data_IF_553971764279
#
_entry.id   IF_553971764279
#
_cell.length_a   1.000
_cell.length_b   1.000
_cell.length_c   1.000
_cell.angle_alpha   90.00
_cell.angle_beta   90.00
_cell.angle_gamma   90.00
#
_symmetry.space_group_name_H-M   'P 1'
#
loop_
_entity.id
_entity.type
_entity.pdbx_description
1 polymer ?
#
# COMPACT_ATOMS: atom_id res chain seq x y z
N UNK A 1 14.42 0.18 24.97
CA UNK A 1 14.38 1.13 24.33
C UNK A 1 12.58 2.15 24.44
N UNK A 2 12.32 3.07 25.01
CA UNK A 2 10.97 3.64 24.63
C UNK A 2 11.15 4.51 24.37
N UNK A 3 10.58 4.60 22.92
CA UNK A 3 10.77 5.28 22.15
C UNK A 3 9.91 6.82 22.30
N UNK A 4 10.50 7.83 22.40
CA UNK A 4 10.42 9.04 23.40
C UNK A 4 9.75 10.06 22.21
N UNK A 5 8.72 10.17 22.06
CA UNK A 5 7.39 11.08 21.20
C UNK A 5 8.23 12.36 21.50
N UNK A 6 8.43 12.85 19.97
CA UNK A 6 8.85 13.89 19.75
C UNK A 6 7.54 15.02 20.15
N UNK A 7 7.33 16.02 21.34
CA UNK A 7 6.41 16.42 21.53
C UNK A 7 5.77 17.87 20.55
N UNK A 8 7.09 17.97 20.09
CA UNK A 8 7.14 19.43 18.99
C UNK A 8 6.24 19.01 17.35
N UNK A 9 6.68 17.52 17.11
CA UNK A 9 6.18 17.02 15.96
C UNK A 9 4.74 16.61 16.43
N UNK A 10 4.41 16.04 17.33
CA UNK A 10 3.55 15.48 17.67
C UNK A 10 2.49 16.94 18.46
N UNK A 11 2.55 18.25 18.24
CA UNK A 11 1.70 19.20 18.67
C UNK A 11 1.43 19.78 16.76
N UNK A 12 2.36 19.27 16.53
CA UNK A 12 2.04 19.72 14.52
C UNK A 12 0.94 18.72 14.50
N UNK A 13 0.82 17.16 14.24
CA UNK A 13 0.37 16.80 14.05
C UNK A 13 -1.35 16.95 15.07
N UNK A 14 -1.72 17.52 15.84
CA UNK A 14 -2.72 17.72 16.58
C UNK A 14 -3.03 18.78 16.34
N UNK A 15 -2.35 19.57 15.76
CA UNK A 15 -3.45 21.05 15.20
C UNK A 15 -3.58 20.13 13.69
N UNK A 16 -3.13 20.00 13.07
CA UNK A 16 -3.50 19.60 11.64
C UNK A 16 -4.43 18.53 11.42
N UNK A 17 -4.55 17.58 12.23
CA UNK A 17 -5.16 16.22 11.91
C UNK A 17 -6.49 16.35 12.84
N UNK A 18 -6.62 17.29 13.64
CA UNK A 18 -7.74 17.83 14.44
C UNK A 18 -8.98 18.03 13.68
N UNK A 19 -7.84 19.27 12.49
CA UNK A 19 -8.48 20.30 11.58
C UNK A 19 -9.07 19.20 10.29
N UNK A 20 -8.12 18.38 10.41
CA UNK A 20 -8.28 17.47 8.83
C UNK A 20 -9.46 16.20 8.96
N UNK A 21 -9.25 15.74 10.24
CA UNK A 21 -10.15 14.63 10.48
C UNK A 21 -11.22 14.95 11.54
N UNK A 22 -11.11 15.68 12.46
CA UNK A 22 -12.01 15.71 13.59
C UNK A 22 -11.57 14.66 14.29
N UNK A 23 -13.05 14.36 15.00
CA UNK A 23 -13.00 12.91 15.91
C UNK A 23 -12.29 11.67 15.89
N UNK A 24 -12.07 11.44 14.32
CA UNK A 24 -11.01 10.46 13.98
C UNK A 24 -10.00 10.57 14.26
N UNK A 25 -9.35 11.64 14.44
CA UNK A 25 -8.02 11.97 14.61
C UNK A 25 -8.07 11.58 15.97
N UNK A 26 -8.43 11.81 17.39
CA UNK A 26 -8.39 11.59 18.52
C UNK A 26 -8.25 9.86 18.93
N UNK A 27 -9.37 9.14 18.36
CA UNK A 27 -8.86 7.78 18.36
C UNK A 27 -7.87 7.43 17.93
N UNK A 28 -7.16 8.04 16.41
CA UNK A 28 -6.02 7.22 15.59
C UNK A 28 -4.80 7.55 16.83
N UNK A 29 -4.97 8.85 17.15
CA UNK A 29 -3.57 9.13 17.89
C UNK A 29 -3.38 8.40 19.09
N UNK A 30 -4.85 7.81 19.53
CA UNK A 30 -4.48 7.06 21.15
C UNK A 30 -3.76 6.08 20.63
N UNK A 31 -4.21 5.20 19.54
CA UNK A 31 -3.31 3.95 19.14
C UNK A 31 -2.29 4.41 18.68
N UNK A 32 -1.19 4.83 17.81
CA UNK A 32 -0.75 5.61 17.28
C UNK A 32 0.47 6.00 18.21
N UNK A 33 -0.09 6.40 19.63
CA UNK A 33 1.04 6.27 20.86
C UNK A 33 0.77 5.46 21.82
N UNK A 34 0.04 4.28 21.52
CA UNK A 34 0.35 3.11 22.02
C UNK A 34 0.55 1.76 21.89
N UNK A 35 2.36 1.66 21.94
CA UNK A 35 2.97 1.21 21.33
C UNK A 35 2.19 -0.72 21.59
N UNK A 36 1.41 -1.26 22.59
CA UNK A 36 0.57 -2.23 22.76
C UNK A 36 -0.25 -2.61 21.58
N UNK A 37 -1.00 -1.18 20.89
CA UNK A 37 -1.70 -1.74 19.68
C UNK A 37 -1.41 -2.06 18.71
N UNK A 38 -0.03 -1.97 18.77
CA UNK A 38 0.99 -1.62 17.42
C UNK A 38 0.74 -3.52 17.39
N UNK A 39 0.63 -3.70 15.92
CA UNK A 39 0.67 -5.20 14.93
C UNK A 39 1.43 -4.96 13.95
N UNK A 40 1.59 -6.94 13.36
CA UNK A 40 2.10 -6.77 12.06
C UNK A 40 1.23 -7.86 11.98
N UNK A 41 1.01 -8.01 10.37
CA UNK A 41 0.09 -8.87 9.22
C UNK A 41 1.80 -9.65 9.02
N UNK A 42 1.13 -11.15 8.58
CA UNK A 42 2.17 -12.29 8.74
C UNK A 42 2.03 -12.46 7.19
N UNK A 43 2.93 -11.87 5.54
CA UNK A 43 2.61 -11.76 4.55
C UNK A 43 3.58 -13.02 4.45
N UNK A 44 2.92 -14.59 3.68
CA UNK A 44 3.90 -15.52 3.87
C UNK A 44 4.62 -15.36 2.45
N UNK A 45 5.64 -15.90 1.73
CA UNK A 45 6.42 -15.88 0.89
C UNK A 45 6.48 -17.19 0.20
N UNK A 46 5.65 -17.12 -0.98
CA UNK A 46 4.99 -17.93 -1.50
C UNK A 46 6.55 -18.87 -2.37
N UNK A 47 7.75 -17.94 -2.62
CA UNK A 47 9.06 -18.88 -2.74
C UNK A 47 10.31 -19.63 -1.62
N UNK A 48 9.27 -19.98 -0.78
CA UNK A 48 10.01 -20.51 0.14
C UNK A 48 9.57 -21.72 0.55
N UNK A 49 9.83 -22.85 1.25
CA UNK A 49 8.83 -23.57 1.81
C UNK A 49 8.28 -22.62 2.88
N UNK A 50 6.46 -23.67 2.93
CA UNK A 50 5.83 -22.94 4.05
C UNK A 50 5.07 -24.11 4.46
N UNK A 51 5.84 -25.33 4.83
CA UNK A 51 4.88 -27.01 5.44
C UNK A 51 5.04 -26.42 6.87
N UNK A 52 3.50 -26.15 7.14
CA UNK A 52 3.36 -26.22 8.85
C UNK A 52 3.24 -24.52 9.29
N UNK A 53 3.32 -23.84 8.34
CA UNK A 53 3.62 -22.85 8.35
C UNK A 53 2.23 -21.91 8.79
N UNK A 54 1.24 -22.37 7.73
CA UNK A 54 -0.22 -21.80 7.90
C UNK A 54 -0.99 -22.48 9.11
N UNK A 55 -0.45 -24.15 9.30
CA UNK A 55 -1.30 -24.29 10.75
C UNK A 55 -0.26 -23.69 11.56
N UNK A 56 0.45 -23.74 11.82
CA UNK A 56 1.09 -22.73 13.21
C UNK A 56 0.18 -21.20 13.38
N UNK A 57 0.20 -20.47 12.48
CA UNK A 57 -0.44 -19.17 12.19
C UNK A 57 -1.94 -19.48 12.68
N UNK A 58 -2.22 -20.56 12.19
CA UNK A 58 -3.73 -20.76 12.63
C UNK A 58 -3.59 -20.83 14.27
N UNK A 59 -2.53 -22.22 14.59
CA UNK A 59 -2.76 -22.40 16.32
C UNK A 59 -2.49 -21.58 16.70
N UNK A 60 -1.63 -20.45 16.62
CA UNK A 60 -1.64 -18.91 17.38
C UNK A 60 -2.80 -17.81 17.13
N UNK A 61 -4.01 -18.57 16.36
CA UNK A 61 -5.41 -17.42 16.70
C UNK A 61 -5.08 -16.62 14.93
N UNK A 62 -4.09 -16.92 14.30
CA UNK A 62 -4.49 -16.14 12.62
C UNK A 62 -5.13 -16.61 11.76
N UNK A 63 -5.57 -15.76 10.91
CA UNK A 63 -6.65 -15.62 10.31
C UNK A 63 -6.05 -15.22 8.98
N UNK A 64 -6.62 -15.69 7.85
CA UNK A 64 -6.39 -14.63 6.66
C UNK A 64 -7.09 -13.44 6.43
N UNK A 65 -6.23 -12.38 6.13
CA UNK A 65 -7.43 -11.27 5.60
C UNK A 65 -8.00 -11.21 4.68
N UNK A 66 -7.56 -11.55 3.49
CA UNK A 66 -8.40 -11.95 2.40
C UNK A 66 -8.94 -13.14 2.46
N UNK A 67 -9.41 -14.15 3.03
CA UNK A 67 -10.77 -14.92 3.10
C UNK A 67 -10.76 -15.53 1.54
N UNK A 68 -10.89 -16.79 0.91
CA UNK A 68 -10.98 -16.73 -0.54
C UNK A 68 -12.42 -16.62 -0.92
N UNK A 69 -12.83 -15.32 -1.11
CA UNK A 69 -14.54 -15.42 -1.41
C UNK A 69 -14.29 -14.80 -3.45
N UNK A 70 -14.54 -16.27 -3.39
CA UNK A 70 -15.29 -16.74 -4.90
C UNK A 70 -14.59 -17.97 -5.25
N UNK A 71 -15.68 -18.95 -5.06
CA UNK A 71 -15.33 -19.45 -7.11
C UNK A 71 -15.65 -19.15 -8.40
N UNK A 72 -14.51 -19.29 -9.22
CA UNK A 72 -14.47 -18.90 -10.58
C UNK A 72 -14.85 -17.14 -10.90
N UNK A 73 -13.29 -16.66 -10.67
CA UNK A 73 -12.52 -16.10 -11.55
C UNK A 73 -11.93 -16.65 -12.40
N UNK A 74 -11.87 -16.65 -13.65
CA UNK A 74 -11.12 -17.56 -14.78
C UNK A 74 -9.70 -16.77 -15.00
N UNK A 75 -8.95 -16.15 -14.13
CA UNK A 75 -7.70 -15.63 -14.15
C UNK A 75 -6.65 -16.03 -13.06
N UNK A 76 -5.55 -16.54 -13.57
CA UNK A 76 -4.88 -17.59 -12.45
C UNK A 76 -4.40 -16.64 -11.30
N UNK A 77 -4.77 -15.88 -10.82
CA UNK A 77 -4.11 -15.00 -9.87
C UNK A 77 -3.78 -15.81 -8.74
N UNK A 78 -2.74 -15.40 -8.23
CA UNK A 78 -2.28 -16.62 -6.88
C UNK A 78 -2.40 -15.24 -5.45
N UNK A 79 -3.37 -15.92 -4.91
CA UNK A 79 -3.87 -15.23 -3.87
C UNK A 79 -2.99 -14.51 -2.87
N UNK A 80 -2.93 -13.11 -2.41
CA UNK A 80 -1.90 -13.05 -1.13
C UNK A 80 -2.33 -13.67 -0.14
N UNK A 81 -1.48 -14.23 0.39
CA UNK A 81 -1.33 -15.27 1.89
C UNK A 81 -0.90 -14.45 2.83
N UNK A 82 -1.77 -13.66 3.50
CA UNK A 82 -1.09 -12.39 4.71
C UNK A 82 -2.17 -12.64 5.60
N UNK A 83 -1.90 -13.48 7.22
CA UNK A 83 -2.39 -13.79 8.20
C UNK A 83 -2.13 -11.90 9.16
N UNK A 84 -3.33 -11.92 9.95
CA UNK A 84 -3.67 -10.84 11.05
C UNK A 84 -4.22 -11.74 12.02
N UNK A 85 -4.12 -11.26 13.27
CA UNK A 85 -4.81 -11.58 14.55
C UNK A 85 -5.44 -10.26 14.67
N UNK A 86 -6.67 -10.70 15.64
CA UNK A 86 -7.32 -9.57 16.42
C UNK A 86 -6.66 -8.99 17.51
N UNK A 87 -5.72 -9.50 18.39
CA UNK A 87 -5.08 -8.98 19.35
C UNK A 87 -3.58 -8.84 18.64
N UNK A 88 -2.47 -7.84 19.30
CA UNK A 88 -1.36 -7.35 19.22
C UNK A 88 -0.25 -8.51 19.28
N UNK A 89 -0.62 -10.13 19.21
CA UNK A 89 0.02 -10.55 19.36
C UNK A 89 1.66 -10.69 18.42
N UNK A 90 2.95 -10.60 18.79
CA UNK A 90 4.19 -10.41 18.78
C UNK A 90 4.55 -12.12 17.62
N UNK A 91 4.83 -11.68 16.61
CA UNK A 91 5.85 -13.14 15.97
C UNK A 91 7.26 -12.32 15.96
N UNK A 92 7.93 -13.48 16.07
CA UNK A 92 9.65 -13.21 15.75
C UNK A 92 9.85 -12.53 14.37
N UNK A 93 10.81 -11.31 14.28
CA UNK A 93 11.24 -11.23 13.28
C UNK A 93 12.21 -12.05 12.20
N UNK A 94 12.26 -12.59 10.91
CA UNK A 94 13.42 -13.67 10.57
C UNK A 94 14.44 -12.49 9.74
N UNK A 95 16.03 -12.89 10.29
CA UNK A 95 17.07 -12.42 10.25
C UNK A 95 17.15 -12.60 8.26
N UNK A 96 17.98 -11.80 7.53
CA UNK A 96 17.88 -12.49 6.58
C UNK A 96 19.71 -12.81 6.17
N UNK A 97 19.60 -14.33 5.93
CA UNK A 97 20.90 -15.10 5.33
C UNK A 97 20.74 -15.57 4.20
N UNK A 98 22.22 -15.74 3.85
CA UNK A 98 22.39 -15.35 2.68
C UNK A 98 22.13 -17.24 1.71
N UNK A 99 21.49 -17.47 0.85
CA UNK A 99 20.95 -18.86 0.28
C UNK A 99 19.62 -18.98 1.38
N UNK A 100 19.30 -18.64 1.91
CA UNK A 100 18.09 -18.47 2.62
C UNK A 100 16.75 -17.38 2.39
N UNK A 101 15.67 -17.92 1.88
CA UNK A 101 14.56 -17.11 1.56
C UNK A 101 13.51 -17.60 3.01
N UNK A 102 13.31 -16.17 3.40
CA UNK A 102 12.24 -15.71 4.45
C UNK A 102 10.88 -16.65 4.31
N UNK A 103 10.65 -17.44 5.24
CA UNK A 103 8.95 -17.77 4.69
C UNK A 103 7.95 -16.64 5.26
N UNK A 104 7.96 -15.86 5.78
CA UNK A 104 7.26 -14.62 5.81
C UNK A 104 7.84 -13.35 6.41
N UNK A 105 6.89 -12.48 5.73
CA UNK A 105 7.39 -11.15 5.91
C UNK A 105 6.52 -10.40 7.15
N UNK A 106 6.66 -9.09 8.06
CA UNK A 106 6.04 -8.70 8.46
C UNK A 106 5.73 -7.44 8.09
N UNK A 107 4.41 -6.58 7.97
CA UNK A 107 3.85 -5.29 7.41
C UNK A 107 2.70 -4.92 8.42
N UNK A 108 2.86 -4.13 8.13
CA UNK A 108 1.66 -3.14 8.59
C UNK A 108 0.35 -3.70 7.18
N UNK A 109 -0.50 -4.40 7.65
CA UNK A 109 -1.53 -5.15 6.85
C UNK A 109 -2.46 -4.19 5.82
N UNK A 110 -2.67 -2.48 6.54
CA UNK A 110 -3.06 -1.91 5.22
C UNK A 110 -2.19 -1.66 3.74
N UNK A 111 -1.12 -1.75 4.07
CA UNK A 111 -0.16 -1.82 3.08
C UNK A 111 -0.29 -2.71 2.17
N UNK A 112 -1.01 -3.56 2.14
CA UNK A 112 -1.48 -4.39 0.80
C UNK A 112 -2.71 -3.84 0.27
N UNK A 113 -2.91 -2.74 0.67
CA UNK A 113 -4.39 -2.09 -0.20
C UNK A 113 -4.11 -1.83 -1.17
N UNK A 114 -3.05 -0.85 -1.35
CA UNK A 114 -2.59 -0.05 -2.61
C UNK A 114 -1.97 -1.28 -3.90
N UNK A 115 -1.54 -2.43 -3.28
CA UNK A 115 -1.45 -3.66 -4.09
C UNK A 115 -2.26 -4.55 -4.78
N UNK A 116 -3.38 -4.65 -4.07
CA UNK A 116 -4.85 -5.05 -4.08
C UNK A 116 -5.81 -4.24 -5.13
N UNK A 117 -5.26 -3.51 -4.92
CA UNK A 117 -6.14 -1.95 -5.82
C UNK A 117 -5.49 -2.12 -7.64
N UNK A 118 -3.86 -2.27 -7.22
CA UNK A 118 -3.82 -2.90 -8.60
C UNK A 118 -4.59 -3.27 -10.01
N UNK A 119 -5.12 -4.64 -9.39
CA UNK A 119 -5.71 -5.70 -9.65
C UNK A 119 -5.07 -5.89 -11.02
N UNK A 120 -4.12 -6.36 -10.62
CA UNK A 120 -2.33 -6.74 -10.99
C UNK A 120 -3.19 -8.42 -12.21
N UNK A 121 -2.91 -8.70 -13.81
CA UNK A 121 -2.98 -9.68 -14.31
C UNK A 121 -2.00 -10.58 -14.54
N UNK A 122 -2.04 -11.70 -14.99
CA UNK A 122 -0.79 -12.36 -15.80
C UNK A 122 -0.14 -11.74 -16.61
N UNK A 123 1.86 -11.67 -17.35
CA UNK A 123 1.93 -11.14 -18.04
C UNK A 123 1.97 -9.61 -18.32
N UNK A 124 1.58 -8.79 -16.98
CA UNK A 124 1.68 -7.86 -17.31
C UNK A 124 3.25 -7.20 -16.47
N UNK A 125 3.18 -6.02 -17.17
CA UNK A 125 4.72 -5.09 -16.50
C UNK A 125 4.59 -4.03 -15.61
N UNK A 126 4.76 -4.29 -14.34
CA UNK A 126 4.86 -3.69 -13.55
C UNK A 126 6.07 -2.75 -13.04
N UNK A 127 5.88 -0.84 -12.54
CA UNK A 127 7.12 -0.52 -12.39
C UNK A 127 6.28 -0.08 -10.89
N UNK A 128 7.17 -0.43 -10.03
CA UNK A 128 7.14 0.44 -8.91
C UNK A 128 8.83 1.65 -8.64
N UNK A 129 8.02 2.79 -8.20
CA UNK A 129 9.09 4.10 -8.68
C UNK A 129 9.67 4.22 -7.24
N UNK A 130 9.06 3.73 -6.19
CA UNK A 130 9.68 4.01 -4.92
C UNK A 130 9.71 2.50 -3.78
N UNK A 131 10.45 1.80 -4.79
CA UNK A 131 10.31 0.64 -3.61
C UNK A 131 10.80 0.90 -2.81
N UNK A 132 11.71 1.16 -2.12
CA UNK A 132 12.78 1.38 -0.52
C UNK A 132 11.78 0.94 0.36
N UNK A 133 11.49 0.32 1.26
CA UNK A 133 12.42 -0.50 1.97
C UNK A 133 12.08 -2.08 0.88
N UNK A 134 11.44 -2.07 0.47
CA UNK A 134 10.64 -3.06 -0.65
C UNK A 134 9.12 -3.58 -0.05
N UNK A 135 8.27 -3.66 1.07
CA UNK A 135 7.80 -4.35 1.40
C UNK A 135 6.34 -4.83 0.11
N UNK A 136 6.29 -3.35 -0.81
CA UNK A 136 5.26 -3.66 -1.71
C UNK A 136 5.46 -4.10 -2.82
N UNK A 137 6.47 -3.78 -3.21
CA UNK A 137 7.41 -4.84 -4.37
C UNK A 137 7.14 -6.03 -4.24
N UNK A 138 8.01 -6.43 -2.84
CA UNK A 138 7.61 -8.04 -2.40
C UNK A 138 6.22 -8.37 -2.72
N UNK A 139 5.21 -7.58 -1.82
CA UNK A 139 3.89 -8.41 -1.87
C UNK A 139 3.12 -8.28 -3.34
N UNK A 140 3.79 -7.56 -4.26
CA UNK A 140 3.47 -7.49 -5.99
C UNK A 140 3.88 -8.70 -6.49
N UNK A 141 5.60 -9.26 -5.71
CA UNK A 141 6.00 -10.41 -6.38
C UNK A 141 5.58 -11.15 -5.29
N UNK A 142 4.43 -11.71 -4.90
CA UNK A 142 3.38 -12.36 -4.22
C UNK A 142 2.08 -13.10 -4.78
N UNK A 143 1.48 -11.76 -5.92
CA UNK A 143 0.58 -11.93 -6.15
C UNK A 143 0.29 -12.60 -7.56
N UNK A 144 1.08 -12.36 -8.58
CA UNK A 144 1.09 -12.90 -9.53
C UNK A 144 2.68 -13.21 -10.27
N UNK A 145 3.20 -14.07 -11.64
CA UNK A 145 4.17 -14.09 -12.01
C UNK A 145 4.30 -13.11 -12.91
N UNK A 146 5.10 -12.04 -13.05
CA UNK A 146 5.24 -10.83 -13.32
C UNK A 146 6.51 -10.80 -14.88
N UNK A 147 6.33 -10.31 -15.86
CA UNK A 147 7.06 -10.03 -16.88
C UNK A 147 8.24 -9.28 -16.44
N UNK A 148 7.93 -8.03 -15.93
CA UNK A 148 8.63 -7.16 -15.63
C UNK A 148 8.75 -6.41 -14.52
N UNK A 149 9.56 -6.68 -13.63
CA UNK A 149 9.11 -5.63 -11.77
C UNK A 149 10.80 -4.94 -12.02
N UNK A 150 10.25 -3.15 -12.00
CA UNK A 150 11.10 -2.27 -12.17
C UNK A 150 10.90 -1.95 -10.94
N UNK A 151 12.03 -1.65 -9.86
CA UNK A 151 12.08 -1.05 -8.57
C UNK A 151 12.96 0.00 -8.22
N UNK A 152 12.77 1.26 -8.38
CA UNK A 152 13.48 2.23 -7.81
C UNK A 152 13.79 3.10 -6.84
N UNK A 153 15.06 3.10 -6.48
CA UNK A 153 15.25 3.07 -4.98
C UNK A 153 15.93 4.10 -4.24
N UNK A 154 15.77 4.95 -5.48
CA UNK A 154 16.83 6.55 -5.53
C UNK A 154 15.61 7.54 -4.62
N UNK A 155 16.14 8.26 -3.71
CA UNK A 155 15.45 9.86 -3.86
C UNK A 155 14.63 10.06 -5.40
N UNK A 156 13.39 10.58 -5.60
CA UNK A 156 12.89 11.49 -7.17
C UNK A 156 13.01 12.53 -7.13
N UNK A 157 14.38 13.06 -7.95
CA UNK A 157 14.97 14.37 -8.05
C UNK A 157 14.30 14.36 -9.80
N UNK A 158 13.91 15.44 -9.88
CA UNK A 158 13.23 16.11 -11.28
C UNK A 158 14.41 15.63 -12.57
N UNK A 159 15.73 15.26 -12.36
CA UNK A 159 16.62 14.85 -13.54
C UNK A 159 16.30 13.06 -13.18
N UNK A 160 16.05 12.42 -12.09
CA UNK A 160 16.27 10.94 -11.67
C UNK A 160 15.34 10.41 -12.30
N UNK A 161 13.65 11.47 -12.42
CA UNK A 161 12.27 11.19 -13.69
C UNK A 161 12.62 11.05 -14.67
N UNK A 162 13.01 12.37 -14.87
CA UNK A 162 13.58 12.49 -16.75
C UNK A 162 14.21 11.20 -17.31
N UNK A 163 15.26 10.77 -16.91
CA UNK A 163 16.27 9.86 -16.98
C UNK A 163 15.20 8.45 -17.12
N UNK A 164 14.99 7.80 -15.71
CA UNK A 164 13.42 6.66 -15.61
C UNK A 164 12.71 7.26 -16.52
N UNK A 165 12.04 8.13 -16.88
CA UNK A 165 10.84 7.87 -18.39
C UNK A 165 11.82 7.83 -19.40
N UNK A 166 13.09 8.63 -19.62
CA UNK A 166 13.58 8.11 -21.28
C UNK A 166 13.78 6.54 -21.44
N UNK A 167 14.10 5.95 -20.59
CA UNK A 167 14.76 4.40 -20.60
C UNK A 167 12.95 3.91 -20.33
N UNK A 168 12.18 4.50 -19.94
CA UNK A 168 10.85 3.45 -19.54
C UNK A 168 9.95 3.67 -21.14
N UNK A 169 10.39 4.99 -21.78
CA UNK A 169 9.49 5.27 -22.73
C UNK A 169 9.52 4.04 -23.97
N UNK A 170 10.34 3.26 -23.97
CA UNK A 170 10.64 2.46 -24.98
C UNK A 170 10.40 0.81 -24.29
N UNK A 171 9.68 0.81 -22.92
CA UNK A 171 9.50 -0.35 -22.03
C UNK A 171 7.89 -0.16 -22.44
N UNK A 172 6.82 -1.54 -22.45
CA UNK A 172 5.50 -1.38 -22.69
C UNK A 172 4.89 -1.58 -21.38
N UNK A 173 4.78 -0.95 -20.60
CA UNK A 173 4.69 -0.33 -19.32
C UNK A 173 3.11 -0.34 -19.17
N UNK A 174 2.19 -1.75 -18.42
CA UNK A 174 0.80 -1.68 -17.87
C UNK A 174 0.27 -1.05 -16.96
N UNK A 175 1.93 -1.04 -15.96
CA UNK A 175 0.98 -0.56 -14.73
C UNK A 175 1.97 0.15 -13.71
N UNK A 176 2.19 1.27 -13.01
CA UNK A 176 3.00 1.49 -12.54
C UNK A 176 2.46 1.87 -10.51
N UNK A 177 3.65 1.69 -9.93
CA UNK A 177 2.98 1.94 -8.21
C UNK A 177 4.09 2.36 -7.79
N UNK A 178 3.31 3.26 -6.94
CA UNK A 178 4.11 4.50 -6.21
C UNK A 178 3.70 4.35 -4.68
N UNK A 179 4.52 4.21 -3.53
CA UNK A 179 4.77 4.47 -2.13
C UNK A 179 5.82 5.31 -1.88
N UNK A 180 5.39 6.05 -0.79
CA UNK A 180 5.79 6.94 0.32
C UNK A 180 6.85 8.29 -0.16
N UNK A 181 6.59 9.34 0.58
CA UNK A 181 7.07 10.36 0.63
C UNK A 181 7.72 11.18 -0.65
N UNK A 182 7.06 12.19 -1.24
CA UNK A 182 6.97 13.48 -2.04
C UNK A 182 6.36 13.27 -3.02
N UNK A 183 5.97 14.31 -3.11
CA UNK A 183 4.89 15.14 -4.31
C UNK A 183 4.52 14.63 -5.37
N UNK A 184 3.62 15.91 -6.17
CA UNK A 184 2.79 15.72 -7.26
C UNK A 184 3.66 15.39 -8.42
N UNK A 185 5.21 15.50 -8.56
CA UNK A 185 6.09 15.54 -9.69
C UNK A 185 6.24 13.90 -9.27
N UNK A 186 5.73 13.23 -8.84
CA UNK A 186 6.01 11.82 -8.80
C UNK A 186 4.66 11.21 -9.42
N UNK A 187 3.68 11.31 -9.47
CA UNK A 187 2.47 10.95 -9.85
C UNK A 187 2.67 11.42 -11.69
N UNK A 188 2.94 12.47 -11.76
CA UNK A 188 2.65 13.13 -13.11
C UNK A 188 3.98 11.84 -13.95
N UNK A 189 5.06 11.42 -13.33
CA UNK A 189 6.02 10.68 -13.90
C UNK A 189 5.86 9.45 -13.88
N UNK A 190 4.72 9.19 -13.04
CA UNK A 190 3.85 7.78 -13.07
C UNK A 190 3.00 7.74 -14.70
N UNK A 191 2.53 8.39 -14.93
CA UNK A 191 1.17 8.87 -15.57
C UNK A 191 2.21 8.76 -16.78
N UNK A 192 3.65 9.85 -17.28
CA UNK A 192 3.97 9.65 -18.34
C UNK A 192 4.66 8.37 -18.84
N UNK A 193 5.20 7.71 -17.63
CA UNK A 193 5.93 5.89 -17.69
C UNK A 193 4.68 5.02 -18.39
N UNK A 194 3.54 5.07 -17.81
CA UNK A 194 2.70 4.15 -18.29
C UNK A 194 2.08 4.32 -19.89
N UNK A 195 1.72 3.16 -20.21
CA UNK A 195 1.28 3.59 -21.57
C UNK A 195 -0.58 4.02 -21.40
N UNK A 196 -0.44 4.69 -22.71
CA UNK A 196 -2.40 4.81 -22.76
C UNK A 196 -3.45 3.72 -22.42
N UNK A 197 -3.91 3.86 -21.79
CA UNK A 197 -5.01 2.85 -21.10
C UNK A 197 -4.26 1.91 -19.84
N UNK A 198 -3.33 2.71 -19.34
CA UNK A 198 -2.08 2.16 -17.97
C UNK A 198 -2.62 2.51 -17.09
N UNK A 199 -2.37 2.01 -15.75
CA UNK A 199 -2.80 2.76 -14.36
C UNK A 199 -1.83 2.76 -13.64
N UNK A 200 -2.37 3.72 -12.67
CA UNK A 200 -1.46 4.45 -11.59
C UNK A 200 -1.82 4.18 -10.53
N UNK A 201 -1.43 3.56 -9.33
CA UNK A 201 -2.04 3.22 -8.14
C UNK A 201 -0.68 4.24 -7.03
N UNK A 202 -1.52 5.35 -6.74
CA UNK A 202 -0.83 6.71 -5.58
C UNK A 202 -1.02 6.23 -4.50
N UNK A 203 -0.01 5.66 -3.46
CA UNK A 203 -0.95 5.75 -2.20
C UNK A 203 0.68 6.07 -0.93
N UNK A 204 0.04 6.57 0.02
CA UNK A 204 1.11 7.13 1.48
C UNK A 204 0.74 6.61 2.48
N UNK A 205 1.88 6.63 3.38
CA UNK A 205 1.45 6.39 4.71
C UNK A 205 1.16 7.62 5.81
N UNK A 206 0.66 8.64 5.23
CA UNK A 206 0.54 9.74 6.04
C UNK A 206 -1.32 10.11 6.04
N UNK A 207 -1.43 10.75 7.10
CA UNK A 207 -2.83 11.11 7.17
C UNK A 207 -3.03 12.42 6.51
N UNK A 208 -2.25 13.06 6.13
CA UNK A 208 -2.02 14.65 5.71
C UNK A 208 -2.65 14.84 4.73
N UNK A 209 -3.99 15.57 4.26
CA UNK A 209 -5.06 16.17 3.25
C UNK A 209 -3.91 16.44 2.18
N UNK A 210 -2.54 17.54 2.71
CA UNK A 210 -1.68 18.21 1.47
C UNK A 210 -1.18 16.78 0.72
N UNK A 211 -0.95 15.93 1.45
CA UNK A 211 0.23 14.77 0.82
C UNK A 211 -0.96 13.28 -0.34
N UNK A 212 -2.29 13.52 0.20
CA UNK A 212 -3.06 12.86 -0.41
C UNK A 212 -3.70 13.29 -0.86
N UNK A 213 -5.33 13.76 -1.01
CA UNK A 213 -6.39 14.69 -1.68
C UNK A 213 -5.90 15.57 -2.65
N UNK A 214 -5.11 16.53 -1.84
CA UNK A 214 -4.33 17.91 -2.52
C UNK A 214 -3.41 17.69 -4.26
N UNK A 215 -2.82 16.23 -3.80
CA UNK A 215 -1.83 15.69 -4.74
C UNK A 215 -2.45 15.07 -6.12
N UNK A 216 -3.64 14.43 -5.41
CA UNK A 216 -4.48 14.00 -6.57
C UNK A 216 -5.51 15.23 -7.63
N UNK A 217 -5.81 16.01 -6.34
CA UNK A 217 -6.66 16.95 -7.13
C UNK A 217 -6.05 18.04 -7.73
N UNK A 218 -4.69 18.32 -7.72
CA UNK A 218 -4.07 19.28 -8.78
C UNK A 218 -3.25 18.30 -9.32
N UNK A 219 -2.85 17.07 -9.76
CA UNK A 219 -3.19 15.99 -10.87
C UNK A 219 -3.52 16.02 -11.62
N UNK A 220 -5.65 15.62 -11.95
CA UNK A 220 -6.69 15.96 -11.97
C UNK A 220 -6.72 17.31 -12.82
N UNK A 221 -6.37 18.40 -11.93
CA UNK A 221 -6.43 19.72 -12.19
C UNK A 221 -5.36 20.22 -13.85
N UNK A 222 -4.50 19.71 -13.19
CA UNK A 222 -3.06 20.38 -14.50
C UNK A 222 -2.64 19.29 -15.41
N UNK A 223 -2.99 17.75 -15.52
CA UNK A 223 -2.11 17.04 -16.15
C UNK A 223 -3.87 16.46 -16.96
N UNK A 224 -3.68 16.43 -18.36
CA UNK A 224 -4.76 16.33 -19.33
C UNK A 224 -4.39 14.55 -20.05
N UNK A 225 -5.74 14.52 -20.22
CA UNK A 225 -5.84 12.63 -20.61
C UNK A 225 -5.68 12.16 -19.41
N UNK A 226 -5.53 12.16 -18.12
CA UNK A 226 -6.00 11.59 -16.77
C UNK A 226 -7.35 11.48 -16.25
N UNK A 227 -7.69 10.20 -15.70
CA UNK A 227 -9.25 10.71 -15.26
C UNK A 227 -9.30 9.10 -13.66
N UNK A 228 -9.76 9.59 -12.64
CA UNK A 228 -9.70 8.77 -11.67
C UNK A 228 -10.45 7.78 -11.72
N UNK A 229 -10.09 6.21 -11.62
CA UNK A 229 -10.75 5.09 -11.11
C UNK A 229 -11.31 4.60 -10.00
N UNK A 230 -12.11 4.40 -9.72
CA UNK A 230 -12.83 4.13 -8.15
C UNK A 230 -12.24 2.84 -7.71
N UNK A 231 -11.96 2.64 -6.85
CA UNK A 231 -11.69 1.46 -5.86
C UNK A 231 -12.59 0.34 -6.19
N UNK A 232 -12.42 -0.98 -6.49
CA UNK A 232 -13.43 -1.63 -6.36
C UNK A 232 -14.43 -1.91 -5.21
N UNK A 233 -15.76 -1.97 -5.33
CA UNK A 233 -16.34 -1.74 -3.57
C UNK A 233 -16.12 -3.34 -3.00
N UNK A 234 -16.22 -3.96 -3.45
CA UNK A 234 -16.20 -5.72 -3.25
C UNK A 234 -14.96 -5.66 -2.58
N UNK A 235 -13.66 -4.77 -2.60
CA UNK A 235 -12.40 -4.85 -2.24
C UNK A 235 -12.67 -4.65 -0.85
N UNK A 236 -13.22 -2.83 -1.03
CA UNK A 236 -13.54 -2.43 0.43
C UNK A 236 -13.82 -3.28 1.39
N UNK A 237 -15.43 -3.55 1.00
CA UNK A 237 -16.46 -4.46 1.46
C UNK A 237 -15.44 -5.66 2.41
N UNK A 238 -15.26 -6.53 1.79
CA UNK A 238 -14.05 -6.75 1.77
C UNK A 238 -12.66 -6.55 3.22
N UNK A 239 -12.44 -5.96 3.02
CA UNK A 239 -11.36 -5.47 4.35
C UNK A 239 -11.77 -4.60 5.55
N UNK A 240 -13.15 -4.15 5.31
CA UNK A 240 -13.89 -3.55 6.00
C UNK A 240 -14.12 -4.23 7.64
N UNK A 241 -14.35 -5.18 7.25
CA UNK A 241 -14.33 -5.93 8.59
C UNK A 241 -12.83 -5.58 9.66
N UNK A 242 -12.02 -5.86 8.48
CA UNK A 242 -10.09 -5.86 9.46
C UNK A 242 -9.71 -4.09 9.09
N UNK A 243 -10.17 -3.17 8.85
CA UNK A 243 -9.88 -1.86 8.08
C UNK A 243 -11.06 -0.76 8.34
N UNK A 244 -10.37 0.55 9.30
CA UNK A 244 -11.44 1.28 9.07
C UNK A 244 -11.05 2.76 8.20
N UNK A 245 -11.96 2.84 7.09
CA UNK A 245 -11.78 3.95 6.06
C UNK A 245 -12.56 5.18 7.00
N UNK A 246 -11.48 6.46 6.43
CA UNK A 246 -11.49 7.77 6.75
C UNK A 246 -13.14 7.92 5.17
N UNK A 247 -13.77 8.70 5.58
CA UNK A 247 -14.75 9.26 4.91
C UNK A 247 -14.65 10.72 4.65
N UNK A 248 -14.15 10.99 3.43
CA UNK A 248 -13.97 12.33 2.28
C UNK A 248 -14.87 12.72 1.69
N UNK A 249 -15.37 14.07 1.48
CA UNK A 249 -15.91 14.92 0.07
C UNK A 249 -15.37 15.89 -0.51
N UNK A 250 -14.97 16.00 -1.85
CA UNK A 250 -15.52 14.54 -2.60
C UNK A 250 -14.22 13.48 -2.08
N UNK A 251 -14.51 12.47 -2.70
CA UNK A 251 -13.68 10.94 -2.51
C UNK A 251 -12.82 10.64 -3.47
N UNK A 252 -11.79 11.47 -3.53
CA UNK A 252 -10.19 11.11 -4.76
C UNK A 252 -9.72 10.22 -4.13
N UNK A 253 -9.75 9.12 -3.19
CA UNK A 253 -9.02 8.19 -2.96
C UNK A 253 -9.97 7.47 -1.63
N UNK A 254 -8.77 6.47 -0.97
CA UNK A 254 -9.48 5.74 0.30
C UNK A 254 -8.30 6.05 1.42
N UNK A 255 -8.70 6.55 2.32
CA UNK A 255 -7.75 6.02 3.82
C UNK A 255 -8.06 5.10 4.44
N UNK A 256 -7.44 4.23 4.95
CA UNK A 256 -6.82 3.61 6.12
C UNK A 256 -6.66 4.14 7.18
N UNK A 257 -7.27 4.26 8.50
CA UNK A 257 -7.14 4.94 9.88
C UNK A 257 -6.96 3.69 10.85
N UNK A 258 -5.81 4.03 11.40
CA UNK A 258 -5.88 3.26 13.06
C UNK A 258 -6.76 3.83 13.99
N UNK A 259 -7.66 2.43 14.14
CA UNK A 259 -8.72 2.99 14.92
C UNK A 259 -8.60 1.86 16.47
N UNK A 260 -9.29 2.04 17.40
CA UNK A 260 -9.90 1.00 18.42
C UNK A 260 -9.91 0.00 17.93
N UNK A 261 -9.51 -1.32 17.89
CA UNK A 261 -9.61 -2.41 17.37
C UNK A 261 -9.37 -2.59 15.95
N UNK A 262 -9.27 -1.50 15.18
CA UNK A 262 -8.68 -1.57 13.88
C UNK A 262 -7.73 -1.08 13.51
N UNK A 263 -6.57 -1.19 14.24
CA UNK A 263 -4.88 -0.91 14.55
C UNK A 263 -4.66 -0.69 13.23
N UNK A 264 -4.94 -0.83 11.98
CA UNK A 264 -4.24 -1.07 10.76
C UNK A 264 -3.98 0.59 10.37
N UNK A 265 -3.09 0.72 9.49
CA UNK A 265 -2.86 2.27 8.63
C UNK A 265 -1.57 2.71 9.31
N UNK A 266 -1.68 4.35 8.97
CA UNK A 266 -2.12 5.21 8.32
C UNK A 266 -2.16 4.49 6.57
N UNK A 267 -2.90 4.24 5.76
CA UNK A 267 -3.11 4.17 4.43
C UNK A 267 -3.94 4.89 3.79
N UNK A 268 -2.83 5.72 2.85
CA UNK A 268 -3.84 6.11 1.45
C UNK A 268 -3.73 5.83 0.34
N UNK A 269 -4.83 5.35 -0.34
CA UNK A 269 -4.58 4.50 -1.83
C UNK A 269 -5.74 5.76 -2.85
N UNK A 270 -5.04 5.95 -3.85
CA UNK A 270 -5.75 6.15 -5.09
C UNK A 270 -5.70 6.09 -6.48
N UNK A 271 -6.64 5.52 -7.40
CA UNK A 271 -5.90 4.96 -8.39
C UNK A 271 -6.74 6.11 -9.83
N UNK A 272 -5.60 6.16 -10.40
CA UNK A 272 -5.58 6.91 -11.70
C UNK A 272 -5.07 5.94 -12.93
N UNK A 273 -5.96 6.54 -14.32
CA UNK A 273 -5.90 5.85 -15.42
C UNK A 273 -5.43 6.25 -16.39
N UNK A 274 -4.46 6.96 -17.05
CA UNK A 274 -3.88 7.01 -18.34
C UNK A 274 -4.70 7.43 -19.56
N UNK A 275 -5.46 7.85 -19.99
CA UNK A 275 -6.16 7.93 -21.82
C UNK A 275 -5.37 8.45 -23.06
N UNK A 276 -4.54 8.97 -22.83
CA UNK A 276 -3.65 9.27 -23.93
C UNK A 276 -2.84 10.03 -23.89
#
# INVERSE_FOLDING_TARGET
PQKKVCKTVLKHFDAQYSEELGEQWHSARDVLLNPLSWQYGVLLNRFSDRTNLKQWLAELGYTNLLPQTHPKSQTAHIPLQCFIHQDPVRIPTQSHHPGWLKQYFLLNAASLLPVLSLNLKEGENVLDLCAAPGGKSLAILQTIDILLLLACYSTLTKRNVQRIQFYLKHMNINLAVFFVDVVCITVVSALAAVRPGGVVVYSTCTMSRAENQSVVEAVLASYQGVELLELEQHLIDSLSDNFCFAHFHPSVGQLVIPQKDKTWGPMYVSRLQRIY
#
